data_IF_046874832561
#
_entry.id   IF_046874832561
#
_cell.length_a   1.000
_cell.length_b   1.000
_cell.length_c   1.000
_cell.angle_alpha   90.00
_cell.angle_beta   90.00
_cell.angle_gamma   90.00
#
_symmetry.space_group_name_H-M   'P 1'
#
loop_
_entity.id
_entity.type
_entity.pdbx_description
1 polymer ?
#
# COMPACT_ATOMS: atom_id res chain seq x y z
N UNK A 1 9.23 -1.54 11.92
CA UNK A 1 9.07 -2.82 11.06
C UNK A 1 10.40 -4.06 11.30
N UNK A 2 10.58 -4.86 10.95
CA UNK A 2 11.16 -5.37 10.44
C UNK A 2 11.21 -5.31 9.19
N UNK A 3 12.70 -4.94 8.32
CA UNK A 3 12.53 -4.40 6.91
C UNK A 3 12.06 -4.96 6.24
N UNK A 4 11.49 -6.38 6.26
CA UNK A 4 10.68 -7.59 5.49
C UNK A 4 9.67 -7.03 5.68
N UNK A 5 8.49 -6.72 6.60
CA UNK A 5 6.87 -6.25 6.87
C UNK A 5 6.94 -5.67 5.53
N UNK A 6 7.69 -3.91 5.61
CA UNK A 6 7.32 -3.24 4.64
C UNK A 6 7.80 -3.64 3.00
N UNK A 7 8.81 -4.34 3.05
CA UNK A 7 8.85 -5.22 1.58
C UNK A 7 7.88 -5.96 1.01
N UNK A 8 6.90 -7.03 1.77
CA UNK A 8 6.21 -7.84 1.93
C UNK A 8 4.86 -6.74 1.20
N UNK A 9 5.03 -5.50 2.27
CA UNK A 9 3.37 -4.91 1.86
C UNK A 9 4.02 -3.80 0.34
N UNK A 10 4.81 -3.55 -0.13
CA UNK A 10 5.03 -3.27 -1.42
C UNK A 10 4.98 -4.11 -2.38
N UNK A 11 5.26 -5.53 -2.36
CA UNK A 11 4.91 -6.78 -3.18
C UNK A 11 3.50 -6.70 -3.18
N UNK A 12 2.50 -6.65 -2.33
CA UNK A 12 1.10 -6.94 -2.14
C UNK A 12 0.39 -6.00 -3.29
N UNK A 13 0.82 -4.60 -2.88
CA UNK A 13 0.67 -3.85 -3.55
C UNK A 13 0.99 -3.92 -5.42
N UNK A 14 2.00 -4.27 -5.43
CA UNK A 14 2.48 -4.77 -6.72
C UNK A 14 1.91 -5.52 -7.44
N UNK A 15 1.13 -7.14 -6.86
CA UNK A 15 0.61 -8.01 -6.95
C UNK A 15 -0.55 -7.74 -7.37
N UNK A 16 -1.25 -6.89 -6.37
CA UNK A 16 -2.52 -6.73 -6.76
C UNK A 16 -2.99 -5.78 -8.25
N UNK A 17 -2.13 -4.79 -8.03
CA UNK A 17 -1.76 -3.98 -9.79
C UNK A 17 -1.52 -4.89 -11.01
N UNK A 18 -1.17 -5.85 -10.63
CA UNK A 18 -0.52 -6.75 -12.01
C UNK A 18 -2.00 -7.64 -12.04
N UNK A 19 -2.34 -8.05 -11.05
CA UNK A 19 -3.67 -8.89 -11.52
C UNK A 19 -5.05 -7.96 -11.82
N UNK A 20 -4.93 -7.02 -11.33
CA UNK A 20 -6.26 -5.87 -11.80
C UNK A 20 -5.99 -5.73 -12.91
N UNK A 21 -4.46 -5.05 -13.47
CA UNK A 21 -4.05 -4.97 -14.74
C UNK A 21 -4.77 -6.48 -15.81
N UNK A 22 -4.38 -7.22 -15.30
CA UNK A 22 -4.44 -8.15 -16.24
C UNK A 22 -5.97 -8.84 -16.64
N UNK A 23 -6.96 -8.66 -15.41
CA UNK A 23 -8.19 -8.84 -15.01
C UNK A 23 -9.10 -7.88 -16.23
N UNK A 24 -8.36 -6.68 -16.17
CA UNK A 24 -9.21 -5.62 -16.71
C UNK A 24 -8.70 -5.79 -18.56
N UNK A 25 -7.65 -6.20 -18.62
CA UNK A 25 -6.93 -6.54 -19.86
C UNK A 25 -7.77 -7.58 -20.89
N UNK A 26 -8.26 -9.00 -19.85
CA UNK A 26 -9.01 -9.95 -20.66
C UNK A 26 -10.49 -9.09 -20.58
N UNK A 27 -10.85 -8.62 -19.88
CA UNK A 27 -12.53 -8.69 -19.39
C UNK A 27 -12.69 -6.91 -21.01
N UNK A 28 -11.78 -6.28 -20.97
CA UNK A 28 -11.88 -5.21 -21.92
C UNK A 28 -12.86 -5.01 -23.24
N UNK A 29 -12.49 -6.42 -23.59
CA UNK A 29 -13.14 -6.48 -24.93
C UNK A 29 -14.54 -6.86 -24.70
N UNK A 30 -15.08 -7.31 -23.73
CA UNK A 30 -16.01 -7.98 -23.31
C UNK A 30 -16.69 -6.80 -23.49
N UNK A 31 -16.94 -6.05 -22.68
CA UNK A 31 -17.83 -4.80 -22.23
C UNK A 31 -18.93 -4.12 -23.47
N UNK A 32 -18.24 -4.54 -24.74
CA UNK A 32 -19.70 -3.78 -25.35
C UNK A 32 -20.04 -2.73 -25.64
N UNK A 33 -19.26 -1.88 -25.14
CA UNK A 33 -19.17 -0.10 -25.31
C UNK A 33 -17.98 0.22 -25.31
N UNK A 34 -16.86 1.21 -25.80
CA UNK A 34 -15.79 1.98 -25.18
C UNK A 34 -16.09 2.95 -23.99
N UNK A 35 -17.54 3.49 -23.77
CA UNK A 35 -17.55 3.79 -23.02
C UNK A 35 -17.71 2.96 -21.34
N UNK A 36 -18.02 1.80 -21.46
CA UNK A 36 -18.16 1.08 -20.36
C UNK A 36 -16.88 0.71 -19.75
N UNK A 37 -15.79 0.43 -20.66
CA UNK A 37 -14.22 0.33 -21.11
C UNK A 37 -13.48 1.30 -20.21
N UNK A 38 -14.00 2.73 -20.51
CA UNK A 38 -13.22 3.60 -20.24
C UNK A 38 -13.71 3.58 -18.44
N UNK A 39 -15.13 3.92 -18.42
CA UNK A 39 -15.47 4.00 -16.77
C UNK A 39 -14.94 2.77 -16.06
N UNK A 40 -14.99 1.40 -16.69
CA UNK A 40 -14.64 0.41 -15.63
C UNK A 40 -12.84 0.75 -15.39
N UNK A 41 -12.16 0.98 -16.26
CA UNK A 41 -10.47 1.34 -16.33
C UNK A 41 -10.40 2.70 -15.33
N UNK A 42 -11.17 3.97 -15.20
CA UNK A 42 -11.00 4.87 -14.47
C UNK A 42 -11.59 4.07 -13.25
N UNK A 43 -12.85 3.79 -12.99
CA UNK A 43 -12.65 3.58 -11.23
C UNK A 43 -12.60 2.15 -10.40
N UNK A 44 -11.35 1.19 -11.66
CA UNK A 44 -10.90 0.18 -11.25
C UNK A 44 -9.63 0.83 -11.27
N UNK A 45 -8.59 1.96 -11.57
CA UNK A 45 -7.78 2.75 -11.33
C UNK A 45 -8.04 3.19 -10.05
N UNK A 46 -8.97 4.25 -9.91
CA UNK A 46 -9.49 4.70 -8.55
C UNK A 46 -8.89 3.80 -7.33
N UNK A 47 -9.64 2.42 -7.18
CA UNK A 47 -9.39 1.61 -6.46
C UNK A 47 -8.17 1.19 -6.23
N UNK A 48 -7.25 1.04 -7.08
CA UNK A 48 -5.81 0.65 -7.44
C UNK A 48 -5.32 1.74 -6.45
N UNK A 49 -5.30 3.18 -6.89
CA UNK A 49 -4.87 4.32 -6.14
C UNK A 49 -5.04 4.47 -4.68
N UNK A 50 -6.18 4.45 -4.96
CA UNK A 50 -6.88 4.72 -2.86
C UNK A 50 -5.99 3.29 -2.01
N UNK A 51 -6.77 2.09 -2.40
CA UNK A 51 -5.54 1.11 -1.81
C UNK A 51 -4.13 1.34 -1.70
N UNK A 52 -3.55 1.51 -2.55
CA UNK A 52 -2.07 1.84 -2.11
C UNK A 52 -1.46 3.23 -1.85
N UNK A 53 -2.45 3.95 -1.42
CA UNK A 53 -2.54 5.06 -0.84
C UNK A 53 -2.98 4.90 0.93
N UNK A 54 -3.61 3.79 1.45
CA UNK A 54 -4.30 3.30 2.48
C UNK A 54 -2.79 2.58 2.86
N UNK A 55 -2.29 2.01 2.28
CA UNK A 55 -0.79 1.02 2.82
C UNK A 55 -0.01 1.82 2.70
N UNK A 56 0.70 2.91 1.94
CA UNK A 56 1.52 3.96 2.13
C UNK A 56 1.52 4.86 3.22
N UNK A 57 0.17 5.40 3.26
CA UNK A 57 -0.12 6.14 5.10
C UNK A 57 -0.06 4.99 6.50
N UNK A 58 -0.31 4.12 5.92
CA UNK A 58 0.05 2.79 7.00
C UNK A 58 1.40 2.96 7.44
N UNK A 59 2.52 2.82 6.66
CA UNK A 59 3.27 2.50 6.44
C UNK A 59 3.83 3.75 6.79
N UNK A 60 3.82 4.91 6.74
CA UNK A 60 4.04 6.45 7.39
C UNK A 60 3.94 6.45 8.44
N UNK A 61 2.37 5.99 8.99
CA UNK A 61 1.96 6.52 10.28
C UNK A 61 2.86 5.25 11.32
N UNK A 62 2.99 4.15 11.14
CA UNK A 62 3.68 2.95 11.54
C UNK A 62 5.37 3.71 12.08
N UNK A 63 5.83 4.42 11.23
CA UNK A 63 6.98 4.92 11.76
C UNK A 63 7.24 6.22 12.54
N UNK A 64 5.93 7.10 12.29
CA UNK A 64 5.79 8.37 13.62
C UNK A 64 5.89 7.85 14.64
N UNK A 65 4.56 6.83 15.11
CA UNK A 65 4.47 6.38 16.18
C UNK A 65 5.70 5.15 16.66
N UNK A 66 6.51 4.66 16.20
CA UNK A 66 7.64 4.10 16.68
C UNK A 66 9.11 5.48 17.19
N UNK A 67 9.00 6.21 17.00
CA UNK A 67 9.94 7.06 17.09
C UNK A 67 9.54 7.71 18.26
N UNK A 68 8.03 8.12 18.39
CA UNK A 68 7.74 8.67 19.47
C UNK A 68 8.04 7.63 20.87
N UNK A 69 7.34 6.49 20.58
CA UNK A 69 7.33 5.12 21.91
C UNK A 69 8.35 4.71 22.06
N UNK A 70 9.55 4.35 21.46
CA UNK A 70 11.03 4.04 21.67
C UNK A 70 11.43 5.00 22.01
N UNK A 71 11.83 5.97 21.52
CA UNK A 71 12.41 6.89 21.58
C UNK A 71 12.49 7.68 23.76
N UNK A 72 11.88 7.26 24.09
CA UNK A 72 11.55 7.22 25.66
C UNK A 72 12.45 6.29 26.37
N UNK A 73 11.68 4.86 25.54
CA UNK A 73 12.46 3.64 26.67
C UNK A 73 13.83 3.40 26.38
N UNK A 74 14.31 3.86 25.17
CA UNK A 74 16.22 3.92 24.33
C UNK A 74 16.52 5.25 25.04
N UNK A 75 15.94 6.25 26.19
CA UNK A 75 16.53 7.12 26.89
C UNK A 75 16.60 6.90 28.24
N UNK A 76 15.78 6.05 28.39
CA UNK A 76 15.72 4.97 29.95
C UNK A 76 16.68 4.65 30.06
N UNK A 77 16.93 3.17 29.06
CA UNK A 77 17.87 2.18 28.67
C UNK A 77 19.04 2.89 28.61
N UNK A 78 19.70 3.61 28.01
CA UNK A 78 21.12 4.78 27.92
C UNK A 78 21.28 5.92 29.41
N UNK A 79 20.16 6.00 30.19
CA UNK A 79 20.40 6.52 31.57
C UNK A 79 20.67 4.98 32.34
N UNK A 80 20.34 4.33 32.44
CA UNK A 80 20.40 2.98 33.39
C UNK A 80 22.12 2.29 33.36
N UNK A 81 22.71 2.71 32.04
CA UNK A 81 24.60 2.42 31.89
C UNK A 81 25.06 3.16 32.22
N UNK A 82 25.14 4.37 32.68
CA UNK A 82 25.43 5.18 33.72
C UNK A 82 25.00 5.51 35.41
#
# INVERSE_FOLDING_TARGET
MFHGDRNWAFVAVAVLWTLYGFVFYEVKDLTGSQAATVVLGVFGALVLLFNSASILAMIYHLNEEREEIYGLDIHYLDARKQ
#
